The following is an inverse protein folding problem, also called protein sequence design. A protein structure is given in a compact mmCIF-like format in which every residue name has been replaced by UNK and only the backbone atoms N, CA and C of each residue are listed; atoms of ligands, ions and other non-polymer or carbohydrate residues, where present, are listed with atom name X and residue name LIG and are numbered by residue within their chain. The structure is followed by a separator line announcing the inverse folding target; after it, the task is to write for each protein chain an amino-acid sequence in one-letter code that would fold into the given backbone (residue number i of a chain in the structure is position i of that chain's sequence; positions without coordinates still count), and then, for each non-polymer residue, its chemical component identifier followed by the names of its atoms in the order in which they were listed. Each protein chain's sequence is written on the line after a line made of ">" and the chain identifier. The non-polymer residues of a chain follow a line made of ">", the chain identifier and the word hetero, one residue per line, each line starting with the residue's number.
data_IF_485810968212
#
_entry.id   IF_485810968212
#
_cell.length_a   1.000
_cell.length_b   1.000
_cell.length_c   1.000
_cell.angle_alpha   90.00
_cell.angle_beta   90.00
_cell.angle_gamma   90.00
#
_symmetry.space_group_name_H-M   'P 1'
#
loop_
_entity.id
_entity.type
_entity.pdbx_description
1 polymer ?
#
# COMPACT_ATOMS: atom_id res chain seq x y z
N UNK A 1 3.86 -33.94 1.53
CA UNK A 1 4.65 -35.21 0.36
C UNK A 1 3.33 -36.01 -0.30
N UNK A 2 2.36 -36.21 0.09
CA UNK A 2 1.18 -36.86 -0.06
C UNK A 2 0.17 -35.65 -1.15
N UNK A 3 0.36 -34.59 -0.82
CA UNK A 3 -0.41 -33.51 -1.68
C UNK A 3 0.41 -33.36 -3.15
N UNK A 4 1.72 -33.54 -2.84
CA UNK A 4 2.30 -33.04 -3.87
C UNK A 4 2.37 -34.24 -4.95
N UNK A 5 1.99 -35.55 -4.41
CA UNK A 5 1.69 -36.58 -5.36
C UNK A 5 0.83 -36.91 -5.60
N UNK A 6 0.09 -36.69 -5.14
CA UNK A 6 -1.47 -36.38 -5.73
C UNK A 6 -2.07 -35.35 -7.50
N UNK A 7 -1.09 -34.04 -7.11
CA UNK A 7 -1.22 -33.10 -8.05
C UNK A 7 -0.30 -33.67 -9.15
N UNK A 8 1.09 -33.98 -9.20
CA UNK A 8 2.31 -34.52 -10.23
C UNK A 8 1.36 -35.41 -10.80
N UNK A 9 0.53 -36.59 -10.00
CA UNK A 9 -0.22 -37.76 -10.97
C UNK A 9 -0.09 -37.75 -12.09
N UNK A 10 0.29 -38.66 -12.70
CA UNK A 10 -0.37 -38.45 -14.37
C UNK A 10 -2.27 -38.58 -14.67
N UNK A 11 -2.51 -39.02 -13.78
CA UNK A 11 -4.09 -39.36 -13.81
C UNK A 11 -4.96 -37.99 -12.69
N UNK A 12 -4.44 -37.13 -12.07
CA UNK A 12 -4.83 -35.96 -11.71
C UNK A 12 -4.77 -34.91 -12.55
N UNK A 13 -4.64 -34.80 -13.67
CA UNK A 13 -5.23 -33.96 -14.84
C UNK A 13 -5.95 -34.89 -16.13
N UNK A 14 -6.90 -34.01 -17.00
CA UNK A 14 -7.06 -34.46 -17.94
C UNK A 14 -6.04 -34.65 -18.96
N UNK A 15 -6.39 -35.66 -19.65
CA UNK A 15 -5.33 -36.00 -20.78
C UNK A 15 -6.52 -35.68 -21.96
N UNK A 16 -6.39 -35.24 -23.47
CA UNK A 16 -6.62 -34.82 -24.25
C UNK A 16 -7.67 -35.62 -25.08
N UNK A 17 -7.39 -37.56 -24.48
CA UNK A 17 -8.96 -38.08 -24.63
C UNK A 17 -9.99 -38.58 -23.76
N UNK A 18 -9.81 -37.30 -22.89
CA UNK A 18 -10.56 -37.59 -21.13
C UNK A 18 -11.97 -36.96 -21.99
N UNK A 19 -13.62 -37.60 -21.38
CA UNK A 19 -14.29 -37.21 -21.47
C UNK A 19 -14.94 -35.98 -20.77
N UNK A 20 -13.99 -35.46 -19.59
CA UNK A 20 -13.90 -34.76 -19.05
C UNK A 20 -12.54 -33.41 -19.24
N UNK A 21 -12.79 -33.34 -20.54
CA UNK A 21 -10.91 -32.63 -20.87
C UNK A 21 -11.93 -30.99 -21.06
N UNK A 22 -12.62 -30.34 -20.33
CA UNK A 22 -13.38 -29.14 -19.83
C UNK A 22 -12.52 -28.84 -18.36
N UNK A 23 -12.49 -29.63 -17.63
CA UNK A 23 -11.61 -29.53 -16.31
C UNK A 23 -10.52 -29.46 -15.78
N UNK A 24 -9.80 -29.06 -17.78
CA UNK A 24 -9.12 -27.86 -17.64
C UNK A 24 -8.68 -27.10 -17.36
N UNK A 25 -10.52 -26.19 -18.01
CA UNK A 25 -10.29 -24.72 -17.81
C UNK A 25 -10.72 -24.57 -16.69
N UNK A 26 -11.24 -25.21 -16.20
CA UNK A 26 -12.05 -25.36 -14.18
C UNK A 26 -10.51 -24.95 -13.66
N UNK A 27 -9.17 -25.45 -13.87
CA UNK A 27 -8.82 -24.99 -12.83
C UNK A 27 -8.51 -23.85 -12.65
N UNK A 28 -7.93 -23.20 -11.48
CA UNK A 28 -7.36 -21.92 -10.62
C UNK A 28 -9.06 -21.29 -10.51
N UNK A 29 -10.24 -21.76 -10.58
CA UNK A 29 -11.32 -21.41 -10.80
C UNK A 29 -12.22 -20.49 -10.00
N UNK A 30 -12.39 -19.11 -9.47
CA UNK A 30 -12.49 -18.47 -8.71
C UNK A 30 -14.05 -18.54 -7.65
N UNK A 31 -15.09 -19.42 -8.82
CA UNK A 31 -16.42 -19.51 -8.08
C UNK A 31 -16.26 -20.63 -8.02
N UNK A 32 -15.97 -22.05 -8.45
CA UNK A 32 -17.03 -22.79 -8.67
C UNK A 32 -15.94 -23.57 -7.81
N UNK A 33 -17.05 -24.49 -7.12
CA UNK A 33 -16.90 -25.47 -5.77
C UNK A 33 -16.10 -26.37 -6.41
N UNK A 34 -14.72 -26.21 -5.80
CA UNK A 34 -13.67 -27.32 -5.88
C UNK A 34 -14.27 -28.91 -5.76
N UNK A 35 -14.88 -29.02 -5.01
CA UNK A 35 -15.61 -30.63 -5.32
C UNK A 35 -16.16 -31.22 -6.17
N UNK A 36 -16.94 -30.44 -7.13
CA UNK A 36 -17.49 -30.38 -8.42
C UNK A 36 -16.26 -31.10 -9.87
N UNK A 37 -15.27 -30.51 -8.93
CA UNK A 37 -14.25 -30.73 -10.24
C UNK A 37 -13.70 -32.25 -10.00
N UNK A 38 -14.05 -33.23 -11.43
CA UNK A 38 -13.72 -34.34 -10.89
C UNK A 38 -12.28 -34.81 -10.97
N UNK A 39 -11.23 -33.77 -11.87
CA UNK A 39 -9.76 -34.46 -11.86
C UNK A 39 -9.22 -33.35 -10.25
N UNK A 40 -8.68 -34.44 -10.16
CA UNK A 40 -8.05 -33.83 -8.43
C UNK A 40 -6.47 -32.36 -8.65
N UNK A 41 -6.07 -32.55 -9.52
CA UNK A 41 -5.06 -31.58 -9.76
C UNK A 41 -6.17 -30.13 -9.83
N UNK A 42 -7.14 -30.08 -11.15
CA UNK A 42 -7.58 -29.02 -11.20
C UNK A 42 -8.73 -28.54 -9.85
N UNK A 43 -8.86 -29.35 -9.24
CA UNK A 43 -10.27 -29.28 -8.11
C UNK A 43 -8.75 -28.67 -6.49
N UNK A 44 -7.84 -28.98 -6.85
CA UNK A 44 -6.91 -28.88 -5.61
C UNK A 44 -6.56 -27.18 -5.84
N UNK A 45 -5.81 -26.73 -7.48
CA UNK A 45 -5.39 -25.53 -7.93
C UNK A 45 -6.76 -24.67 -7.89
N UNK A 46 -7.93 -24.84 -7.83
CA UNK A 46 -9.16 -24.16 -7.98
C UNK A 46 -9.07 -23.93 -6.17
N UNK A 47 -9.49 -25.38 -5.44
CA UNK A 47 -9.19 -24.88 -3.78
C UNK A 47 -8.01 -23.90 -3.52
N UNK A 48 -6.83 -24.11 -3.80
CA UNK A 48 -5.82 -23.19 -3.26
C UNK A 48 -5.87 -21.88 -3.74
N UNK A 49 -6.54 -21.43 -5.08
CA UNK A 49 -6.45 -19.85 -5.46
C UNK A 49 -7.83 -19.52 -4.53
N UNK A 50 -8.70 -20.11 -4.08
CA UNK A 50 -9.79 -19.30 -3.40
C UNK A 50 -9.58 -19.47 -2.04
N UNK A 51 -8.57 -20.29 -1.46
CA UNK A 51 -8.12 -19.72 -0.18
C UNK A 51 -7.11 -18.86 -0.13
N UNK A 52 -5.95 -18.67 -1.24
CA UNK A 52 -4.87 -17.23 -1.21
C UNK A 52 -5.48 -16.41 -1.35
N UNK A 53 -6.92 -16.06 -2.39
CA UNK A 53 -7.63 -15.05 -2.65
C UNK A 53 -8.91 -14.67 -1.39
N UNK A 54 -8.76 -15.45 -0.60
CA UNK A 54 -10.01 -14.82 0.44
C UNK A 54 -8.66 -15.12 1.38
N UNK A 55 -7.62 -14.83 1.75
CA UNK A 55 -6.69 -14.90 2.60
C UNK A 55 -6.03 -13.17 2.10
N UNK A 56 -5.34 -12.98 0.83
CA UNK A 56 -5.45 -11.75 0.55
C UNK A 56 -6.22 -10.29 0.51
N UNK A 57 -7.86 -11.18 0.49
CA UNK A 57 -8.86 -10.43 0.44
C UNK A 57 -8.70 -9.82 1.94
N UNK A 58 -8.55 -10.77 3.22
CA UNK A 58 -8.64 -10.19 4.42
C UNK A 58 -7.66 -9.48 5.08
N UNK A 59 -5.97 -9.76 4.30
CA UNK A 59 -4.61 -9.13 5.12
C UNK A 59 -4.68 -7.92 4.48
N UNK A 60 -5.43 -7.60 3.06
CA UNK A 60 -5.76 -6.23 2.60
C UNK A 60 -6.63 -5.39 3.36
N UNK A 61 -7.72 -5.98 4.10
CA UNK A 61 -8.75 -5.10 4.98
C UNK A 61 -8.49 -4.98 6.04
N UNK A 62 -7.17 -6.24 6.96
CA UNK A 62 -6.75 -5.52 7.97
C UNK A 62 -5.72 -4.61 7.28
N UNK A 63 -5.13 -4.04 6.70
CA UNK A 63 -3.98 -2.67 6.09
C UNK A 63 -5.07 -1.26 6.11
N UNK A 64 -6.26 -1.55 5.90
CA UNK A 64 -7.26 -0.27 6.39
C UNK A 64 -7.14 0.28 7.77
N UNK A 65 -7.16 -1.03 9.16
CA UNK A 65 -7.13 -0.59 10.50
C UNK A 65 -6.28 -1.48 11.16
N UNK A 66 -5.07 -0.57 10.82
CA UNK A 66 -3.62 -1.70 11.33
C UNK A 66 -3.38 -1.48 12.87
N UNK A 67 -4.21 -3.05 12.98
CA UNK A 67 -3.62 -3.32 15.21
C UNK A 67 -2.29 -3.33 15.16
N UNK A 68 -1.79 -2.31 15.48
CA UNK A 68 -0.11 -2.45 15.32
C UNK A 68 0.52 -1.96 16.65
N UNK A 69 1.19 -3.25 17.25
CA UNK A 69 1.95 -2.87 18.48
C UNK A 69 3.01 -2.11 18.17
N UNK A 70 3.16 -0.84 18.85
CA UNK A 70 4.25 -0.14 19.01
C UNK A 70 6.11 -0.66 18.62
N UNK A 71 5.83 -1.57 19.23
CA UNK A 71 7.13 -2.40 19.43
C UNK A 71 8.08 -3.11 18.29
N UNK A 72 7.35 -3.11 17.57
CA UNK A 72 7.81 -4.26 16.55
C UNK A 72 8.26 -4.08 14.90
N UNK A 73 7.23 -2.63 14.71
CA UNK A 73 6.88 -1.96 13.55
C UNK A 73 7.26 -0.41 13.35
N UNK A 74 7.20 0.48 12.41
CA UNK A 74 7.12 1.67 12.21
C UNK A 74 5.91 2.08 12.22
N UNK A 75 5.24 2.75 12.82
CA UNK A 75 3.89 3.46 13.32
C UNK A 75 3.57 4.01 11.94
N UNK A 76 2.96 3.50 10.75
CA UNK A 76 2.37 3.98 9.71
C UNK A 76 1.36 4.37 9.71
N UNK A 77 0.50 5.59 10.04
CA UNK A 77 -0.89 5.98 9.74
C UNK A 77 -1.55 5.47 8.80
N UNK A 78 -2.60 4.47 8.07
CA UNK A 78 -3.34 4.22 7.55
C UNK A 78 -3.58 5.11 6.84
N UNK A 79 -4.58 6.04 7.47
CA UNK A 79 -5.62 7.38 7.32
C UNK A 79 -4.41 8.62 7.59
N UNK A 80 -4.44 9.64 6.57
CA UNK A 80 -3.78 10.65 6.92
C UNK A 80 -4.91 11.46 6.84
N UNK A 81 -5.98 12.43 7.38
CA UNK A 81 -6.78 13.67 6.85
C UNK A 81 -5.94 15.01 6.71
N UNK A 82 -6.82 15.35 5.49
CA UNK A 82 -6.10 16.23 4.82
C UNK A 82 -6.63 17.61 5.82
N UNK A 83 -7.38 17.41 6.64
CA UNK A 83 -7.90 18.72 7.47
C UNK A 83 -9.00 17.93 8.31
N UNK A 84 -8.71 18.16 9.50
CA UNK A 84 -9.86 17.68 10.64
C UNK A 84 -10.89 18.99 11.80
N UNK A 85 -11.51 18.74 11.47
CA UNK A 85 -12.85 20.08 12.60
C UNK A 85 -12.62 19.30 14.07
N UNK A 86 -13.14 19.77 15.17
CA UNK A 86 -13.50 19.58 16.41
C UNK A 86 -13.60 18.55 16.73
N UNK A 87 -14.94 18.07 16.15
CA UNK A 87 -15.78 16.54 16.23
C UNK A 87 -14.54 15.62 15.56
N UNK A 88 -14.37 16.15 14.58
CA UNK A 88 -13.20 14.95 13.66
C UNK A 88 -11.87 14.86 14.49
N UNK A 89 -11.20 15.98 15.18
CA UNK A 89 -9.98 15.77 16.11
C UNK A 89 -10.61 14.77 17.42
N UNK A 90 -11.83 14.76 18.17
CA UNK A 90 -12.35 14.47 19.31
C UNK A 90 -12.75 12.65 18.95
N UNK A 91 -12.24 12.19 17.87
CA UNK A 91 -12.67 10.87 17.21
C UNK A 91 -11.15 10.38 16.79
N UNK A 92 -10.43 10.86 17.87
CA UNK A 92 -8.62 10.37 17.00
C UNK A 92 -8.33 10.61 15.51
N UNK A 93 -9.05 11.58 14.94
CA UNK A 93 -8.18 11.29 13.60
C UNK A 93 -7.54 12.14 13.14
N UNK A 94 -5.88 11.40 12.83
CA UNK A 94 -4.91 11.98 12.68
C UNK A 94 -4.92 13.18 11.41
N UNK A 95 -4.49 14.35 11.56
CA UNK A 95 -3.72 15.41 10.58
C UNK A 95 -3.00 15.29 9.95
N UNK A 96 -2.64 15.20 9.14
CA UNK A 96 -0.98 15.39 8.46
C UNK A 96 -0.45 16.72 8.71
N UNK A 97 0.64 16.36 9.44
CA UNK A 97 1.40 17.46 9.72
C UNK A 97 3.03 17.39 9.19
N UNK A 98 3.81 18.41 9.44
CA UNK A 98 4.76 18.52 8.93
C UNK A 98 5.90 17.51 8.84
N UNK A 99 5.89 16.75 10.34
CA UNK A 99 6.65 15.75 10.76
C UNK A 99 6.50 14.76 10.22
N UNK A 100 5.18 14.56 10.42
CA UNK A 100 4.37 12.82 9.35
C UNK A 100 4.96 13.11 7.87
N UNK A 101 4.65 14.39 7.38
CA UNK A 101 5.60 14.60 6.07
C UNK A 101 6.67 14.04 5.68
N UNK A 102 7.45 14.43 6.31
CA UNK A 102 8.94 14.31 6.39
C UNK A 102 10.00 13.06 7.03
N UNK A 103 9.16 12.36 7.71
CA UNK A 103 8.95 11.32 8.62
C UNK A 103 8.80 10.37 7.43
N UNK A 104 8.32 10.61 6.01
CA UNK A 104 8.14 9.40 4.80
C UNK A 104 9.36 8.78 4.87
N UNK A 105 9.25 7.21 5.25
CA UNK A 105 10.32 6.41 4.51
C UNK A 105 10.04 5.18 3.87
N UNK A 106 10.39 4.71 2.39
CA UNK A 106 9.72 3.70 2.03
C UNK A 106 10.33 2.76 2.61
N UNK A 107 11.40 2.33 2.64
CA UNK A 107 12.06 1.34 4.04
C UNK A 107 10.91 0.95 5.43
N UNK A 108 10.47 1.82 5.90
CA UNK A 108 9.52 1.62 6.75
C UNK A 108 8.30 0.99 6.20
N UNK A 109 7.76 1.35 4.84
CA UNK A 109 6.35 0.74 4.34
C UNK A 109 6.95 -0.64 3.57
N UNK A 110 7.84 -1.05 3.34
CA UNK A 110 8.51 -2.09 3.54
C UNK A 110 8.63 -3.47 4.09
N UNK A 111 9.25 -2.91 5.34
CA UNK A 111 8.60 -3.40 6.30
C UNK A 111 7.74 -4.36 7.33
N UNK A 112 6.97 -2.87 6.81
CA UNK A 112 5.46 -2.73 7.32
C UNK A 112 4.62 -3.78 6.54
N UNK A 113 4.59 -3.93 5.38
CA UNK A 113 3.80 -4.65 4.67
C UNK A 113 4.08 -6.57 4.42
N UNK A 114 5.51 -5.92 4.65
CA UNK A 114 6.34 -7.71 5.08
C UNK A 114 5.75 -8.26 6.47
N UNK A 115 5.49 -7.83 7.16
CA UNK A 115 4.73 -7.95 8.23
C UNK A 115 3.47 -8.28 8.47
N UNK A 116 3.01 -7.27 8.03
CA UNK A 116 1.11 -6.92 8.19
C UNK A 116 0.81 -7.66 7.27
N UNK A 117 1.48 -7.85 6.03
CA UNK A 117 0.33 -8.69 4.84
C UNK A 117 1.32 -9.55 3.90
N UNK A 118 2.00 -10.30 4.73
CA UNK A 118 3.15 -11.38 4.08
C UNK A 118 3.09 -12.31 3.16
N UNK A 119 1.31 -12.62 2.68
CA UNK A 119 1.10 -13.21 1.84
C UNK A 119 0.85 -12.28 0.47
N UNK A 120 0.20 -11.29 0.74
CA UNK A 120 0.37 -10.83 -0.55
C UNK A 120 0.94 -9.69 -0.74
N UNK A 121 2.18 -9.20 0.16
CA UNK A 121 3.68 -9.21 -0.33
C UNK A 121 4.50 -10.34 -1.35
N UNK A 122 4.22 -11.10 -0.79
CA UNK A 122 4.96 -12.37 -1.89
C UNK A 122 4.49 -12.41 -2.88
N UNK A 123 3.15 -12.57 -2.97
CA UNK A 123 2.06 -12.79 -4.39
C UNK A 123 2.47 -11.46 -5.09
N UNK A 124 2.85 -10.29 -4.50
CA UNK A 124 3.44 -9.04 -5.05
C UNK A 124 4.46 -8.96 -5.75
N UNK A 125 5.56 -9.90 -5.46
CA UNK A 125 6.78 -10.23 -5.29
C UNK A 125 7.04 -11.24 -6.57
N UNK A 126 6.18 -12.04 -7.12
CA UNK A 126 6.19 -13.25 -7.77
C UNK A 126 5.70 -12.21 -9.14
N UNK A 127 5.02 -11.20 -9.23
CA UNK A 127 4.80 -10.53 -9.87
C UNK A 127 5.42 -9.22 -10.41
N UNK A 128 6.55 -8.60 -9.55
CA UNK A 128 7.56 -7.59 -9.64
C UNK A 128 8.74 -8.00 -9.93
N UNK A 129 9.16 -8.84 -9.16
CA UNK A 129 11.05 -9.34 -8.91
C UNK A 129 11.08 -10.62 -10.54
N UNK A 130 11.80 -10.31 -11.25
CA UNK A 130 12.23 -10.94 -12.16
C UNK A 130 13.14 -11.86 -11.66
N UNK A 131 13.36 -13.50 -11.66
CA UNK A 131 14.45 -14.49 -11.57
C UNK A 131 14.75 -14.87 -12.46
N UNK A 132 16.40 -15.20 -11.90
CA UNK A 132 17.06 -16.03 -12.86
C UNK A 132 16.71 -17.14 -12.95
N UNK A 133 17.74 -18.11 -13.47
CA UNK A 133 17.39 -19.70 -14.41
C UNK A 133 17.04 -20.79 -12.67
N UNK A 134 17.83 -20.27 -11.97
CA UNK A 134 18.29 -20.92 -10.23
C UNK A 134 16.87 -20.58 -9.57
N UNK A 135 15.99 -19.49 -9.79
CA UNK A 135 14.68 -19.08 -9.01
C UNK A 135 15.15 -17.66 -8.39
N UNK A 136 16.52 -17.50 -8.57
CA UNK A 136 16.65 -16.53 -7.56
C UNK A 136 16.26 -15.42 -7.83
N UNK A 137 16.00 -14.05 -7.01
CA UNK A 137 15.11 -12.60 -7.28
C UNK A 137 16.47 -11.84 -7.60
N UNK A 138 16.02 -11.65 -9.30
CA UNK A 138 17.43 -10.37 -9.77
C UNK A 138 17.24 -8.91 -9.31
N UNK A 139 17.96 -8.31 -8.02
CA UNK A 139 17.62 -6.97 -7.53
C UNK A 139 18.19 -5.92 -8.82
N UNK A 140 17.20 -5.28 -9.32
CA UNK A 140 17.02 -4.25 -10.36
C UNK A 140 17.26 -2.47 -9.89
N UNK A 141 18.48 -2.03 -9.67
CA UNK A 141 18.49 -0.28 -9.29
C UNK A 141 18.48 0.45 -9.70
N UNK A 142 17.60 0.43 -10.65
CA UNK A 142 16.32 1.54 -11.59
C UNK A 142 14.72 1.37 -11.11
N UNK A 143 14.47 -0.15 -10.76
CA UNK A 143 13.20 -0.21 -9.95
C UNK A 143 13.34 -1.39 -9.49
N UNK A 144 13.64 -1.01 -8.18
CA UNK A 144 13.51 -2.08 -7.25
C UNK A 144 12.02 -2.93 -6.96
N UNK A 145 12.11 -4.09 -6.45
CA UNK A 145 10.72 -4.87 -6.96
C UNK A 145 9.96 -4.33 -5.25
N UNK A 146 10.50 -3.92 -4.31
CA UNK A 146 10.09 -3.83 -2.93
C UNK A 146 9.15 -2.29 -3.28
N UNK A 147 9.58 -1.20 -4.24
CA UNK A 147 9.17 -0.19 -4.40
C UNK A 147 8.08 -0.50 -4.86
N UNK A 148 7.95 -1.44 -6.15
CA UNK A 148 6.91 -1.78 -6.76
C UNK A 148 5.64 -2.30 -5.68
N UNK A 149 5.93 -3.31 -5.13
CA UNK A 149 5.20 -3.97 -4.34
C UNK A 149 4.60 -2.82 -3.28
N UNK A 150 5.41 -2.09 -2.20
CA UNK A 150 4.57 -1.33 -1.44
C UNK A 150 3.79 0.08 -2.54
N UNK A 151 3.35 0.73 -3.74
CA UNK A 151 2.72 1.06 -4.55
C UNK A 151 1.80 0.67 -4.77
N UNK A 152 1.64 -0.44 -5.10
CA UNK A 152 0.73 -1.70 -5.83
C UNK A 152 -0.26 -1.81 -4.53
N UNK A 153 0.24 -2.42 -3.51
CA UNK A 153 -0.55 -2.60 -2.31
C UNK A 153 -1.02 -1.87 -1.69
N UNK A 154 0.02 -0.31 -1.55
CA UNK A 154 -1.10 0.88 -1.34
C UNK A 154 -2.32 1.62 -2.23
N UNK A 155 -1.97 1.00 -3.52
CA UNK A 155 -2.99 1.04 -4.24
C UNK A 155 -4.36 0.35 -4.20
N UNK A 156 -3.92 -0.82 -3.87
CA UNK A 156 -4.99 -1.76 -3.81
C UNK A 156 -5.90 -1.56 -1.84
N UNK A 157 -4.91 -1.19 -0.98
CA UNK A 157 -5.77 -0.50 0.30
C UNK A 157 -6.35 0.98 0.23
N UNK A 158 -5.74 1.95 -1.01
CA UNK A 158 -6.86 3.03 -1.27
C UNK A 158 -7.63 2.73 -2.17
N UNK A 159 -7.90 1.69 -2.87
CA UNK A 159 -9.11 1.41 -3.67
C UNK A 159 -10.41 0.81 -2.68
N UNK A 160 -9.58 0.30 -1.59
CA UNK A 160 -10.94 -0.62 -0.64
C UNK A 160 -11.07 0.86 0.71
N UNK A 161 -10.65 1.70 0.67
CA UNK A 161 -10.91 2.63 1.51
C UNK A 161 -10.22 4.12 0.55
N UNK A 162 -11.14 5.17 0.25
CA UNK A 162 -10.56 6.31 -0.08
C UNK A 162 -9.64 7.24 1.15
N UNK A 163 -10.11 6.79 2.63
CA UNK A 163 -9.62 7.27 3.34
C UNK A 163 -8.23 6.71 3.70
N UNK A 164 -8.12 5.42 3.11
CA UNK A 164 -6.48 5.21 3.94
C UNK A 164 -5.27 5.24 2.98
N UNK A 165 -5.11 6.51 3.20
CA UNK A 165 -4.42 7.23 1.78
C UNK A 165 -2.88 7.27 2.23
N UNK A 166 -2.20 7.25 3.89
CA UNK A 166 -1.27 7.32 4.58
C UNK A 166 -0.34 6.59 4.06
N UNK A 167 -0.60 5.60 3.51
CA UNK A 167 1.09 4.62 3.10
C UNK A 167 2.00 5.28 1.83
N UNK A 168 1.03 5.56 0.70
CA UNK A 168 2.01 6.14 -0.55
C UNK A 168 1.14 7.48 -1.16
N UNK A 169 -0.61 7.54 -1.14
CA UNK A 169 -0.80 8.39 -2.10
C UNK A 169 -0.77 9.77 -1.61
N UNK A 170 -1.00 9.90 -0.54
CA UNK A 170 -1.11 11.70 0.40
C UNK A 170 0.66 12.00 -0.24
N UNK A 171 1.61 11.43 0.00
CA UNK A 171 2.69 11.72 -0.22
C UNK A 171 2.79 12.41 -1.87
N UNK A 172 2.33 11.10 -2.61
CA UNK A 172 2.42 11.51 -3.77
C UNK A 172 1.78 12.60 -4.59
N UNK A 173 0.40 12.68 -3.84
CA UNK A 173 -0.40 13.61 -4.09
C UNK A 173 0.24 15.18 -3.97
N UNK A 174 0.81 14.99 -3.48
CA UNK A 174 1.41 16.25 -2.56
C UNK A 174 2.93 16.54 -3.37
N UNK A 175 3.40 15.43 -3.63
CA UNK A 175 4.95 15.84 -4.33
C UNK A 175 4.10 16.14 -5.90
N UNK A 176 3.24 15.46 -6.45
CA UNK A 176 2.74 16.37 -7.82
C UNK A 176 2.24 17.89 -7.70
N UNK A 177 1.94 18.09 -6.65
CA UNK A 177 1.39 19.79 -6.42
C UNK A 177 3.19 20.78 -6.41
N UNK A 178 3.74 19.96 -5.82
CA UNK A 178 5.57 20.64 -5.84
C UNK A 178 6.40 20.13 -7.23
N UNK A 179 5.59 19.19 -7.58
CA UNK A 179 6.69 19.27 -9.11
C UNK A 179 5.49 20.18 -10.40
N UNK A 180 4.35 20.91 -10.46
CA UNK A 180 3.27 20.98 -10.78
C UNK A 180 3.10 20.50 -11.88
N UNK A 181 2.73 19.30 -11.91
CA UNK A 181 2.27 17.97 -12.62
C UNK A 181 0.68 18.47 -13.48
N UNK A 182 0.93 18.16 -14.59
CA UNK A 182 0.02 18.10 -15.62
C UNK A 182 -1.30 17.95 -14.84
N UNK A 183 -2.56 18.84 -14.71
CA UNK A 183 -3.95 18.08 -14.02
C UNK A 183 -4.73 17.02 -14.72
N UNK A 184 -4.50 16.40 -16.03
CA UNK A 184 -4.89 14.85 -16.44
C UNK A 184 -3.56 13.77 -15.83
N UNK A 185 -2.53 14.15 -15.50
CA UNK A 185 -1.48 13.20 -15.16
C UNK A 185 -2.19 13.12 -13.72
N UNK A 186 -2.38 14.04 -12.96
CA UNK A 186 -2.52 14.23 -11.07
C UNK A 186 -4.26 13.39 -11.44
N UNK A 187 -5.06 13.52 -12.50
CA UNK A 187 -6.28 12.51 -12.46
C UNK A 187 -6.46 11.60 -12.55
N UNK A 188 -5.38 10.97 -13.48
CA UNK A 188 -4.87 9.58 -14.11
C UNK A 188 -4.39 8.98 -12.73
N UNK A 189 -3.44 9.49 -12.18
CA UNK A 189 -2.93 8.76 -10.86
C UNK A 189 -3.77 8.58 -9.63
N UNK A 190 -4.50 9.84 -9.73
CA UNK A 190 -5.80 9.55 -8.71
C UNK A 190 -6.71 8.37 -8.92
N UNK A 191 -6.80 7.96 -9.93
CA UNK A 191 -7.78 6.80 -10.71
C UNK A 191 -7.08 5.55 -10.37
N UNK A 192 -6.05 5.63 -10.07
CA UNK A 192 -5.08 4.76 -10.16
C UNK A 192 -5.18 4.10 -8.57
N UNK A 193 -5.72 5.16 -7.86
CA UNK A 193 -5.30 4.85 -6.12
C UNK A 193 -3.79 4.83 -6.13
N UNK A 194 -2.81 5.47 -6.87
CA UNK A 194 -1.40 5.78 -6.70
C UNK A 194 -1.44 7.33 -6.00
N UNK A 195 -2.13 8.17 -5.97
CA UNK A 195 -2.29 9.61 -5.38
C UNK A 195 -3.95 9.72 -4.90
N UNK A 196 -3.51 11.02 -4.31
CA UNK A 196 -5.04 11.54 -3.44
C UNK A 196 -5.18 12.81 -5.03
N UNK A 197 -6.95 12.89 -5.06
CA UNK A 197 -7.09 14.41 -5.42
C UNK A 197 -6.67 15.46 -5.47
N UNK A 198 -6.37 16.07 -6.00
CA UNK A 198 -5.75 18.24 -6.00
C UNK A 198 -6.04 18.39 -4.70
N UNK A 199 -7.80 18.75 -4.86
CA UNK A 199 -8.00 19.13 -3.87
C UNK A 199 -7.65 18.86 -2.37
N UNK A 200 -7.18 17.54 -2.20
CA UNK A 200 -7.24 17.01 -0.96
C UNK A 200 -5.49 17.47 -0.94
N UNK A 201 -4.98 17.00 -2.08
CA UNK A 201 -3.61 17.45 -1.57
C UNK A 201 -3.16 18.75 -0.97
N UNK A 202 -3.55 19.64 -1.87
CA UNK A 202 -3.72 21.35 -1.08
C UNK A 202 -4.14 21.80 0.05
N UNK A 203 -5.76 20.33 0.09
CA UNK A 203 -6.04 21.39 1.60
C UNK A 203 -4.96 20.20 2.48
N UNK A 204 -4.57 18.85 2.22
CA UNK A 204 -3.69 19.32 3.65
C UNK A 204 -1.73 20.08 2.90
N UNK A 205 -1.44 20.22 2.49
CA UNK A 205 -0.72 21.20 2.13
C UNK A 205 -1.35 22.75 3.16
N UNK A 206 -2.34 23.08 3.02
CA UNK A 206 -3.02 23.93 3.93
C UNK A 206 -2.87 23.98 5.09
N UNK A 207 -3.49 22.83 5.66
CA UNK A 207 -3.39 22.02 7.07
C UNK A 207 -1.70 22.11 7.71
N UNK A 208 -1.03 21.94 6.58
CA UNK A 208 0.28 21.90 7.41
C UNK A 208 0.94 23.08 7.45
N UNK A 209 0.32 23.69 6.50
CA UNK A 209 0.68 25.35 7.13
C UNK A 209 0.34 26.07 8.30
N UNK A 210 -1.12 25.99 8.54
CA UNK A 210 -1.49 26.62 9.38
C UNK A 210 -1.00 25.70 10.93
N UNK A 211 -0.61 24.39 10.80
CA UNK A 211 -0.06 23.81 12.07
C UNK A 211 1.48 24.24 12.35
N UNK A 212 2.27 24.17 10.85
CA UNK A 212 3.44 25.04 11.12
C UNK A 212 3.53 26.48 11.78
N UNK A 213 2.51 26.94 11.24
CA UNK A 213 2.65 28.94 11.98
C UNK A 213 2.36 28.59 13.42
N UNK A 214 1.39 28.37 13.39
CA UNK A 214 0.65 27.74 15.18
C UNK A 214 1.97 27.40 15.90
N UNK A 215 2.82 26.47 15.60
CA UNK A 215 4.02 25.99 16.35
C UNK A 215 4.80 27.20 16.21
N UNK A 216 5.36 27.38 14.94
CA UNK A 216 6.26 28.95 15.27
C UNK A 216 5.83 30.22 15.95
N UNK A 217 4.29 30.39 15.56
CA UNK A 217 4.22 31.45 16.79
C UNK A 217 4.43 30.88 18.54
N UNK A 218 4.17 30.58 18.46
CA UNK A 218 4.08 29.38 20.24
C UNK A 218 5.84 28.90 20.68
N UNK A 219 6.44 29.26 19.63
CA UNK A 219 8.16 29.37 19.73
C UNK A 219 8.67 30.26 19.80
N UNK A 220 8.07 31.65 19.47
CA UNK A 220 8.59 32.50 18.95
C UNK A 220 8.03 33.39 20.30
N UNK A 221 6.93 33.31 20.77
CA UNK A 221 6.27 33.64 21.68
C UNK A 221 7.35 33.41 23.54
N UNK A 222 7.14 31.76 22.88
CA UNK A 222 8.68 31.27 23.87
C UNK A 222 10.09 31.67 24.12
N UNK A 223 9.98 32.20 22.79
CA UNK A 223 11.75 32.96 23.36
C UNK A 223 11.37 34.35 23.67
N UNK A 224 10.83 35.16 23.03
CA UNK A 224 10.14 36.24 23.33
C UNK A 224 10.48 36.41 25.50
N UNK A 225 9.72 35.33 25.63
CA UNK A 225 9.85 35.31 27.21
C UNK A 225 11.37 35.22 28.04
N UNK A 226 12.21 34.51 27.18
CA UNK A 226 13.49 34.19 27.56
C UNK A 226 14.57 35.44 27.06
N UNK A 227 13.97 36.36 26.21
CA UNK A 227 14.86 36.95 25.34
C UNK A 227 15.58 36.33 24.67
N UNK A 228 15.57 35.46 23.78
CA UNK A 228 16.04 34.23 22.93
C UNK A 228 15.48 34.75 21.48
N UNK A 229 16.61 35.05 20.34
CA UNK A 229 15.72 34.65 18.96
C UNK A 229 16.16 33.35 18.65
N UNK A 230 14.96 32.65 18.74
CA UNK A 230 14.52 31.25 18.26
C UNK A 230 14.53 30.77 17.04
N UNK A 231 14.83 31.74 16.06
CA UNK A 231 14.20 31.72 14.54
C UNK A 231 14.67 32.68 13.81
N UNK A 232 15.85 32.34 12.91
CA UNK A 232 16.59 32.84 11.66
C UNK A 232 16.41 32.42 10.04
N UNK A 233 15.42 33.25 9.34
CA UNK A 233 14.94 32.73 8.35
C UNK A 233 15.86 33.51 7.43
N UNK A 234 16.53 32.65 6.42
CA UNK A 234 17.44 32.86 5.04
C UNK A 234 16.06 32.75 4.05
N UNK A 235 15.35 33.86 3.28
CA UNK A 235 15.12 33.60 2.04
C UNK A 235 16.24 33.55 0.83
N UNK A 236 16.67 32.44 1.18
CA UNK A 236 17.48 31.93 -0.13
C UNK A 236 16.27 32.19 -1.55
N UNK A 237 16.73 32.99 -2.57
CA UNK A 237 16.29 33.79 -3.73
C UNK A 237 16.59 32.36 -5.07
N UNK A 238 17.28 31.73 -4.91
CA UNK A 238 18.00 30.93 -5.74
C UNK A 238 16.59 30.21 -6.42
N UNK A 239 16.19 30.70 -7.66
CA UNK A 239 15.71 29.75 -8.95
C UNK A 239 16.10 29.94 -9.67
#
# INVERSE_FOLDING_TARGET
>A
DIIQRIFDHRYSFPSSLSENTDDREKAYSTHLDPREIKYARSSISTWATQIIGNRVYRDMQQLIHPSVNPTDTPQIPARLAASANSRTRAKGVQTVTKEILLSFRISDRVSFFQRHAPLAWYLTECMAAPRTSDGQIIERKRRPPSIIQVAALSSFVMARNQYANGYWALQNGIWHIARQSHVDVKRVDCLKGISVHDTTARRALMTVADDSLAKLQKNLMEGVKVSEMRYRWVLDNIQ
#
